data_IF_240607906732
#
_entry.id   IF_240607906732
#
_cell.length_a   1.000
_cell.length_b   1.000
_cell.length_c   1.000
_cell.angle_alpha   90.00
_cell.angle_beta   90.00
_cell.angle_gamma   90.00
#
_symmetry.space_group_name_H-M   'P 1'
#
loop_
_entity.id
_entity.type
_entity.pdbx_description
1 polymer ?
#
# COMPACT_ATOMS: atom_id res chain seq x y z
N UNK A 1 -1.64 10.38 -21.91
CA UNK A 1 -0.26 9.55 -22.04
C UNK A 1 -0.38 8.29 -21.17
N UNK A 2 -0.03 8.06 -19.62
CA UNK A 2 -0.43 6.55 -18.96
C UNK A 2 -1.27 5.98 -19.26
N UNK A 3 -2.72 6.66 -18.83
CA UNK A 3 -3.91 6.22 -19.09
C UNK A 3 -4.57 5.69 -20.49
N UNK A 4 -3.75 5.92 -21.14
CA UNK A 4 -4.16 5.00 -22.71
C UNK A 4 -3.08 4.43 -23.18
N UNK A 5 -2.31 3.81 -21.68
CA UNK A 5 -1.45 2.68 -21.96
C UNK A 5 -2.01 1.31 -20.97
N UNK A 6 -2.62 1.61 -20.51
CA UNK A 6 -3.42 0.49 -19.37
C UNK A 6 -4.02 -0.30 -19.91
N UNK A 7 -4.82 0.09 -21.14
CA UNK A 7 -5.29 -0.90 -21.69
C UNK A 7 -4.10 -1.81 -22.39
N UNK A 8 -3.15 -1.59 -23.10
CA UNK A 8 -1.98 -2.45 -24.17
C UNK A 8 -1.50 -3.06 -22.70
N UNK A 9 -1.70 -2.27 -21.38
CA UNK A 9 -0.68 -3.51 -20.18
C UNK A 9 -1.19 -4.49 -19.79
N UNK A 10 -2.47 -4.27 -19.69
CA UNK A 10 -3.61 -5.18 -19.30
C UNK A 10 -3.57 -6.55 -20.83
N UNK A 11 -3.61 -6.17 -22.05
CA UNK A 11 -3.21 -7.17 -22.88
C UNK A 11 -1.67 -8.16 -23.31
N UNK A 12 -1.10 -6.99 -22.59
CA UNK A 12 0.46 -7.91 -22.51
C UNK A 12 0.41 -9.18 -21.75
N UNK A 13 -0.29 -8.92 -20.46
CA UNK A 13 -0.69 -10.07 -19.28
C UNK A 13 0.95 -9.88 -19.02
N UNK A 14 1.71 -9.25 -18.95
CA UNK A 14 2.90 -9.50 -17.79
C UNK A 14 3.32 -9.03 -16.59
N UNK A 15 3.01 -9.72 -15.19
CA UNK A 15 3.03 -9.11 -14.27
C UNK A 15 4.29 -8.03 -13.97
N UNK A 16 5.33 -8.22 -14.25
CA UNK A 16 6.15 -7.31 -14.18
C UNK A 16 6.17 -6.02 -14.92
N UNK A 17 5.79 -6.11 -15.92
CA UNK A 17 5.53 -4.67 -16.66
C UNK A 17 3.71 -3.86 -15.64
N UNK A 18 2.68 -5.20 -15.33
CA UNK A 18 1.67 -4.14 -14.80
C UNK A 18 2.00 -3.35 -13.49
N UNK A 19 2.91 -4.11 -12.52
CA UNK A 19 3.45 -3.65 -11.60
C UNK A 19 4.27 -2.50 -12.07
N UNK A 20 5.48 -2.44 -12.39
CA UNK A 20 6.00 -1.15 -13.07
C UNK A 20 5.24 -0.25 -13.60
N UNK A 21 3.83 -0.69 -14.21
CA UNK A 21 3.04 0.86 -14.89
C UNK A 21 2.25 1.57 -13.82
N UNK A 22 2.17 0.75 -12.72
CA UNK A 22 1.16 1.13 -11.67
C UNK A 22 2.09 1.75 -10.48
N UNK A 23 3.49 1.38 -10.91
CA UNK A 23 4.70 2.42 -9.49
C UNK A 23 4.72 3.80 -10.56
N UNK A 24 4.80 3.25 -11.64
CA UNK A 24 5.30 5.13 -12.35
C UNK A 24 4.02 5.88 -12.16
N UNK A 25 3.07 5.28 -12.24
CA UNK A 25 1.59 5.61 -12.17
C UNK A 25 1.64 6.43 -11.05
N UNK A 26 1.39 5.72 -9.57
CA UNK A 26 1.36 6.20 -8.73
C UNK A 26 2.70 6.96 -8.43
N UNK A 27 3.96 7.17 -8.80
CA UNK A 27 5.16 8.17 -8.24
C UNK A 27 4.79 9.19 -9.24
N UNK A 28 4.27 9.31 -10.19
CA UNK A 28 3.98 10.49 -11.09
C UNK A 28 3.24 11.58 -9.95
N UNK A 29 1.51 10.50 -9.74
CA UNK A 29 0.30 11.09 -8.76
C UNK A 29 1.41 11.95 -7.57
N UNK A 30 2.03 11.45 -6.55
CA UNK A 30 2.94 11.62 -5.70
C UNK A 30 3.53 13.04 -5.65
N UNK A 31 4.49 13.00 -6.75
CA UNK A 31 5.07 14.44 -7.58
C UNK A 31 3.93 15.50 -7.66
N UNK A 32 3.12 15.12 -8.23
CA UNK A 32 1.83 16.15 -8.25
C UNK A 32 1.19 16.46 -6.91
N UNK A 33 1.60 15.98 -5.81
CA UNK A 33 0.79 16.69 -4.39
C UNK A 33 -0.64 15.54 -4.37
N UNK A 34 -0.72 14.58 -5.25
CA UNK A 34 -2.30 13.64 -5.14
C UNK A 34 -2.04 12.71 -4.78
N UNK A 35 -1.71 12.69 -2.85
CA UNK A 35 -1.57 11.41 -2.40
C UNK A 35 -2.89 10.62 -2.51
N UNK A 36 -3.93 11.25 -1.98
CA UNK A 36 -5.38 10.98 -1.68
C UNK A 36 -5.39 10.17 -2.75
N UNK A 37 -5.89 10.67 -3.98
CA UNK A 37 -6.47 9.39 -5.27
C UNK A 37 -5.71 8.28 -5.38
N UNK A 38 -4.41 7.95 -5.03
CA UNK A 38 -3.93 7.08 -5.22
C UNK A 38 -3.63 6.40 -4.08
N UNK A 39 -3.80 6.52 -2.75
CA UNK A 39 -3.68 5.66 -1.43
C UNK A 39 -4.21 3.91 -1.85
N UNK A 40 -5.70 4.09 -2.86
CA UNK A 40 -5.93 2.32 -3.26
C UNK A 40 -4.80 1.84 -4.03
N UNK A 41 -4.40 2.71 -5.12
CA UNK A 41 -3.25 2.08 -6.16
C UNK A 41 -2.28 1.13 -5.17
N UNK A 42 -1.50 2.37 -4.50
CA UNK A 42 -0.82 1.88 -3.16
C UNK A 42 -1.30 0.57 -3.02
N UNK A 43 -2.27 0.45 -1.97
CA UNK A 43 -2.24 -1.19 -1.42
C UNK A 43 -2.65 -2.24 -2.57
N UNK A 44 -2.85 -1.88 -3.75
CA UNK A 44 -3.15 -2.92 -4.81
C UNK A 44 -1.66 -3.58 -5.20
N UNK A 45 -0.87 -2.43 -5.11
CA UNK A 45 0.76 -2.83 -5.46
C UNK A 45 1.47 -3.76 -4.12
N UNK A 46 1.37 -2.75 -3.09
CA UNK A 46 2.04 -3.86 -1.94
C UNK A 46 1.28 -5.34 -1.99
N UNK A 47 -0.33 -5.42 -1.86
CA UNK A 47 -0.82 -6.79 -1.64
C UNK A 47 -1.13 -7.75 -3.22
N UNK A 48 -0.39 -7.30 -4.17
CA UNK A 48 -0.57 -7.53 -5.31
C UNK A 48 0.69 -8.98 -5.34
N UNK A 49 0.71 -10.24 -5.45
CA UNK A 49 1.03 -11.56 -5.20
C UNK A 49 2.45 -11.54 -6.54
N UNK A 50 2.37 -10.06 -7.69
CA UNK A 50 3.35 -9.92 -7.83
C UNK A 50 4.63 -9.25 -7.78
N UNK A 51 4.68 -8.21 -6.32
CA UNK A 51 5.03 -7.51 -6.36
C UNK A 51 6.46 -7.98 -6.63
N UNK A 52 7.90 -7.80 -7.27
CA UNK A 52 8.99 -7.49 -7.31
C UNK A 52 9.72 -8.08 -4.98
N UNK A 53 9.73 -8.31 -4.99
CA UNK A 53 10.53 -8.93 -2.82
C UNK A 53 11.41 -7.52 -2.85
N UNK A 54 12.22 -7.49 -3.86
CA UNK A 54 13.14 -6.09 -3.38
C UNK A 54 12.06 -4.42 -3.50
N UNK A 55 10.33 -4.44 -4.06
CA UNK A 55 9.89 -3.04 -3.91
C UNK A 55 9.57 -3.30 -2.72
N UNK A 56 9.28 -4.25 -2.10
CA UNK A 56 7.86 -4.24 -0.69
C UNK A 56 8.96 -3.24 0.48
N UNK A 57 10.10 -2.80 0.52
CA UNK A 57 10.56 -1.91 1.35
C UNK A 57 10.20 -0.35 1.06
N UNK A 58 10.84 -0.33 -0.43
CA UNK A 58 10.26 0.88 -0.87
C UNK A 58 8.40 1.25 -0.31
N UNK A 59 7.53 0.40 -1.03
CA UNK A 59 6.13 0.41 -0.75
C UNK A 59 5.98 1.22 0.45
N UNK A 60 6.48 0.06 1.73
CA UNK A 60 6.34 -0.16 2.98
C UNK A 60 6.70 1.64 3.37
N UNK A 61 7.33 1.80 2.83
CA UNK A 61 8.20 3.42 3.58
C UNK A 61 6.86 4.61 2.81
N UNK A 62 6.21 4.51 1.79
CA UNK A 62 5.40 5.58 1.31
C UNK A 62 4.01 5.17 1.89
N UNK A 63 3.82 3.79 2.02
CA UNK A 63 2.39 3.43 3.31
C UNK A 63 2.73 4.14 4.49
N UNK A 64 4.18 4.44 4.83
CA UNK A 64 4.31 5.01 6.03
C UNK A 64 4.14 6.38 6.39
N UNK A 65 4.17 6.86 5.40
CA UNK A 65 4.42 8.25 4.77
C UNK A 65 2.55 8.63 4.94
N UNK A 66 2.62 7.79 4.40
CA UNK A 66 0.58 7.84 4.15
C UNK A 66 0.07 8.11 5.18
N UNK A 67 0.41 7.17 5.90
CA UNK A 67 -0.39 6.88 7.26
C UNK A 67 0.31 7.40 8.28
N UNK A 68 1.49 8.24 8.59
CA UNK A 68 2.06 8.85 9.67
C UNK A 68 1.85 10.24 9.48
N UNK A 69 1.78 11.23 8.38
CA UNK A 69 2.32 12.28 7.87
C UNK A 69 0.77 13.13 7.04
N UNK A 70 0.25 12.14 6.51
CA UNK A 70 -1.22 12.59 5.99
C UNK A 70 -2.06 12.08 6.50
N UNK A 71 -2.48 12.54 7.63
CA UNK A 71 -4.19 12.13 8.43
C UNK A 71 -5.03 12.43 7.33
N UNK A 72 -5.06 13.36 6.75
CA UNK A 72 -6.54 13.29 5.71
C UNK A 72 -6.36 12.27 4.78
N UNK A 73 -5.77 11.40 4.38
CA UNK A 73 -6.24 10.90 3.53
C UNK A 73 -6.96 9.18 4.10
N UNK A 74 -7.96 9.22 3.37
CA UNK A 74 -9.00 7.95 4.25
C UNK A 74 -8.09 6.97 3.33
N UNK A 75 -8.40 5.74 3.76
CA UNK A 75 -8.05 4.47 3.34
C UNK A 75 -9.00 3.72 3.79
N UNK A 76 -9.95 3.04 2.98
CA UNK A 76 -11.23 2.46 3.32
C UNK A 76 -10.55 1.37 3.88
N UNK A 77 -12.14 0.74 4.69
CA UNK A 77 -11.45 -0.22 5.82
C UNK A 77 -11.02 -1.73 5.67
N UNK A 78 -11.54 -1.81 4.33
CA UNK A 78 -11.49 -3.16 3.37
C UNK A 78 -10.33 -3.04 2.94
N UNK A 79 -9.65 -2.01 2.58
CA UNK A 79 -8.20 -2.16 2.45
C UNK A 79 -7.10 -2.31 3.48
N UNK A 80 -7.65 -1.43 4.86
CA UNK A 80 -6.69 -1.67 5.73
C UNK A 80 -6.84 -3.09 6.27
N UNK A 81 -8.02 -3.91 5.85
CA UNK A 81 -8.11 -5.57 6.39
C UNK A 81 -7.18 -6.09 5.45
N UNK A 82 -7.21 -5.78 3.98
CA UNK A 82 -6.28 -6.63 3.31
C UNK A 82 -5.03 -5.90 3.43
N UNK A 83 -4.40 -5.11 3.98
CA UNK A 83 -2.89 -4.64 4.20
C UNK A 83 -2.57 -5.98 5.69
N UNK A 84 -3.46 -5.63 6.75
CA UNK A 84 -3.38 -6.33 8.11
C UNK A 84 -2.72 -8.00 7.60
N UNK A 85 -4.30 -8.63 6.89
CA UNK A 85 -3.94 -9.57 6.18
C UNK A 85 -2.39 -9.84 5.51
N UNK A 86 -2.19 -9.46 4.48
CA UNK A 86 -0.89 -9.27 3.93
C UNK A 86 0.18 -9.13 4.95
N UNK A 87 0.25 -8.23 5.72
CA UNK A 87 1.09 -8.15 6.29
C UNK A 87 1.78 -9.46 7.48
N UNK A 88 0.60 -10.09 7.90
CA UNK A 88 0.55 -10.99 8.72
C UNK A 88 1.70 -12.51 8.35
N UNK A 89 1.08 -12.32 6.97
CA UNK A 89 1.06 -13.56 5.61
C UNK A 89 2.75 -12.93 5.54
N UNK A 90 2.88 -12.03 5.20
CA UNK A 90 4.33 -11.43 4.82
C UNK A 90 5.13 -11.67 5.98
N UNK A 91 5.05 -11.50 7.39
CA UNK A 91 6.04 -11.81 8.31
C UNK A 91 6.54 -13.43 8.28
N UNK A 92 5.62 -13.95 8.03
CA UNK A 92 5.55 -15.76 8.12
C UNK A 92 6.75 -16.09 6.94
N UNK A 93 6.13 -15.56 5.86
CA UNK A 93 6.97 -16.05 4.70
C UNK A 93 8.60 -15.39 4.90
N UNK A 94 8.66 -14.78 5.40
CA UNK A 94 10.22 -14.05 5.74
C UNK A 94 11.25 -13.69 7.05
N UNK A 95 10.42 -14.63 7.60
CA UNK A 95 10.69 -15.17 9.10
C UNK A 95 12.47 -15.26 9.27
N UNK A 96 12.65 -16.20 7.92
CA UNK A 96 14.02 -16.96 8.27
C UNK A 96 14.78 -16.11 7.81
N UNK A 97 14.42 -14.75 7.26
CA UNK A 97 15.42 -13.55 5.66
C UNK A 97 15.52 -12.24 6.42
N UNK A 98 15.51 -12.64 8.26
CA UNK A 98 15.86 -11.41 8.71
C UNK A 98 17.05 -10.38 8.46
N UNK A 99 16.26 -9.19 8.36
CA UNK A 99 17.04 -7.59 8.61
C UNK A 99 16.42 -7.23 9.83
N UNK A 100 16.47 -7.24 10.82
CA UNK A 100 15.96 -6.16 11.82
C UNK A 100 15.15 -4.82 11.66
N UNK A 101 15.75 -4.21 10.99
CA UNK A 101 14.48 -2.63 10.29
C UNK A 101 13.84 -3.12 9.86
N UNK A 102 13.15 -4.36 8.57
CA UNK A 102 12.38 -4.58 7.94
C UNK A 102 11.11 -5.23 9.12
N UNK A 103 11.46 -5.76 10.18
CA UNK A 103 10.66 -6.34 11.60
C UNK A 103 9.92 -5.03 11.94
N UNK A 104 10.56 -3.89 12.43
CA UNK A 104 10.71 -2.66 13.03
C UNK A 104 9.11 -2.18 12.19
N UNK A 105 9.61 -1.88 10.79
CA UNK A 105 8.96 -1.90 10.07
C UNK A 105 7.64 -1.52 9.61
N UNK A 106 7.50 -2.93 9.80
CA UNK A 106 5.89 -3.94 9.85
C UNK A 106 5.47 -3.71 10.88
N UNK A 107 5.81 -3.74 11.76
CA UNK A 107 5.21 -3.60 13.07
C UNK A 107 5.06 -1.91 13.53
N UNK A 108 5.88 -1.09 13.01
CA UNK A 108 4.89 0.15 13.09
C UNK A 108 4.32 0.67 12.19
N UNK A 109 4.18 -0.45 11.21
CA UNK A 109 2.79 -0.27 9.40
C UNK A 109 1.76 -0.75 10.54
N UNK A 110 1.46 -2.32 11.06
CA UNK A 110 0.56 -3.11 11.59
C UNK A 110 -0.17 -2.03 12.77
N UNK A 111 0.63 -1.20 13.65
CA UNK A 111 0.24 0.02 14.79
C UNK A 111 -0.72 0.70 13.74
N UNK A 112 -0.14 1.66 12.80
CA UNK A 112 -1.01 2.81 12.35
C UNK A 112 -2.16 2.01 11.60
N UNK A 113 -2.50 1.09 11.09
CA UNK A 113 -3.44 0.71 10.32
C UNK A 113 -4.44 0.58 11.19
N UNK A 114 -3.96 0.21 12.51
CA UNK A 114 -5.16 -0.27 13.52
C UNK A 114 -5.43 0.95 14.21
N UNK A 115 -4.85 1.81 14.68
CA UNK A 115 -5.17 3.32 14.93
C UNK A 115 -6.42 3.74 13.82
N UNK A 116 -5.86 3.82 12.52
CA UNK A 116 -6.42 4.19 11.26
C UNK A 116 -8.03 3.88 11.07
N UNK A 117 -7.77 1.98 11.55
CA UNK A 117 -9.01 1.37 11.69
C UNK A 117 -10.09 1.82 12.77
N UNK A 118 -9.60 2.14 13.82
CA UNK A 118 -10.40 2.78 14.98
C UNK A 118 -11.11 3.60 14.79
N UNK A 119 -10.40 5.08 14.61
CA UNK A 119 -10.57 5.95 14.38
C UNK A 119 -11.86 5.91 13.48
N UNK A 120 -11.74 5.28 11.97
CA UNK A 120 -12.40 5.07 11.06
C UNK A 120 -14.22 4.52 11.56
N UNK A 121 -13.77 3.61 12.50
CA UNK A 121 -15.40 3.19 13.49
C UNK A 121 -15.79 3.96 14.41
N UNK A 122 -14.75 4.77 14.72
CA UNK A 122 -15.62 5.74 16.22
C UNK A 122 -16.34 6.86 15.69
N UNK A 123 -15.72 7.35 14.51
CA UNK A 123 -16.37 8.42 13.25
C UNK A 123 -17.51 7.78 12.75
N UNK A 124 -17.69 6.53 12.29
CA UNK A 124 -19.01 5.80 12.05
C UNK A 124 -19.68 6.17 12.77
N UNK A 125 -19.92 5.43 14.29
CA UNK A 125 -20.77 5.40 15.66
C UNK A 125 -20.86 7.24 15.67
N UNK A 126 -20.27 7.95 16.07
CA UNK A 126 -20.61 9.23 16.33
C UNK A 126 -21.62 9.67 15.03
N UNK A 127 -21.96 9.36 14.20
CA UNK A 127 -22.37 10.26 12.62
C UNK A 127 -23.50 9.19 12.45
N UNK A 128 -24.05 7.84 13.28
CA UNK A 128 -25.34 7.50 13.44
C UNK A 128 -26.16 7.80 14.70
#
# INVERSE_FOLDING_TARGET
>A
MLDHMADYVAELGSPSLSFLFNYCRFHRSLNAGDVRSDAPLLVSMITSPTVPQSFHKVLFGYLMLLLADTPQVQIPAENIYELISFFRQYTIDNIDKEDDTSEDTIRTLKHLLLIRLSEAEIANACAS
#
